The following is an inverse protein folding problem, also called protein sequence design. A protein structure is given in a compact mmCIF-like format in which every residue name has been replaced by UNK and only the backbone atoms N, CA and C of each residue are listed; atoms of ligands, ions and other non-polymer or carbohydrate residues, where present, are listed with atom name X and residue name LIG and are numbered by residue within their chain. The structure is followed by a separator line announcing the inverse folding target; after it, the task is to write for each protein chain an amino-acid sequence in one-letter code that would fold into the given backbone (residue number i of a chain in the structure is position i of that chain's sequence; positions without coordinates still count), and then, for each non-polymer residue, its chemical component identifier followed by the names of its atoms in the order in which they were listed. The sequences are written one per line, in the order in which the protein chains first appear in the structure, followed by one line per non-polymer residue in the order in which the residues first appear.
data_IF_995845569846
#
_entry.id   IF_995845569846
#
_cell.length_a   1.000
_cell.length_b   1.000
_cell.length_c   1.000
_cell.angle_alpha   90.00
_cell.angle_beta   90.00
_cell.angle_gamma   90.00
#
_symmetry.space_group_name_H-M   'P 1'
#
loop_
_entity.id
_entity.type
_entity.pdbx_description
1 polymer ?
#
# COMPACT_ATOMS: atom_id res chain seq x y z
N UNK A 1 -16.60 31.54 -28.11
CA UNK A 1 -15.83 30.49 -27.32
C UNK A 1 -14.49 31.54 -27.70
N UNK A 2 -12.96 31.69 -26.61
CA UNK A 2 -11.98 32.47 -26.66
C UNK A 2 -11.29 31.10 -27.33
N UNK A 3 -10.70 31.23 -28.56
CA UNK A 3 -9.75 29.93 -28.98
C UNK A 3 -8.61 30.12 -28.28
N UNK A 4 -8.45 29.39 -27.34
CA UNK A 4 -6.88 29.02 -26.60
C UNK A 4 -5.60 29.45 -27.64
N UNK A 5 -4.84 29.84 -26.79
CA UNK A 5 -2.92 29.85 -27.30
C UNK A 5 -2.90 29.08 -28.12
N UNK A 6 -2.46 29.33 -29.59
CA UNK A 6 -1.86 28.50 -30.55
C UNK A 6 -1.24 26.94 -29.68
N UNK A 7 -0.65 25.62 -30.03
CA UNK A 7 -0.12 25.33 -29.31
C UNK A 7 1.62 25.27 -29.73
N UNK A 8 2.05 25.30 -28.93
CA UNK A 8 3.71 26.06 -28.71
C UNK A 8 4.29 24.91 -29.35
N UNK A 9 5.48 25.33 -30.33
CA UNK A 9 6.36 24.38 -31.06
C UNK A 9 7.24 23.15 -30.04
N UNK A 10 7.25 23.93 -28.86
CA UNK A 10 7.93 23.13 -27.87
C UNK A 10 7.24 21.73 -27.35
N UNK A 11 5.81 22.10 -27.45
CA UNK A 11 5.25 21.36 -27.18
C UNK A 11 5.25 19.39 -27.81
N UNK A 12 5.75 19.57 -29.16
CA UNK A 12 6.15 18.58 -30.15
C UNK A 12 7.76 17.64 -29.92
N UNK A 13 8.18 18.60 -28.87
CA UNK A 13 9.69 17.93 -28.41
C UNK A 13 9.41 17.35 -27.21
N UNK A 14 8.14 17.08 -26.42
CA UNK A 14 7.91 17.03 -25.37
C UNK A 14 8.62 15.64 -25.03
N UNK A 15 8.51 14.64 -25.20
CA UNK A 15 9.46 13.11 -25.36
C UNK A 15 10.91 13.25 -24.94
N UNK A 16 11.27 14.00 -26.38
CA UNK A 16 12.78 14.29 -25.75
C UNK A 16 13.53 14.97 -24.77
N UNK A 17 12.70 16.01 -24.63
CA UNK A 17 12.90 17.12 -23.72
C UNK A 17 12.63 16.39 -22.21
N UNK A 18 11.77 15.23 -21.99
CA UNK A 18 11.29 14.46 -20.78
C UNK A 18 12.70 13.23 -20.65
N UNK A 19 12.80 12.60 -21.80
CA UNK A 19 13.82 11.68 -21.80
C UNK A 19 15.36 12.40 -21.14
N UNK A 20 16.12 13.36 -22.07
CA UNK A 20 17.37 14.01 -21.42
C UNK A 20 17.19 14.64 -19.96
N UNK A 21 15.73 14.90 -19.51
CA UNK A 21 15.84 15.63 -17.99
C UNK A 21 15.85 14.51 -17.00
N UNK A 22 14.80 13.06 -17.59
CA UNK A 22 14.93 11.74 -16.73
C UNK A 22 16.33 11.48 -16.80
N UNK A 23 16.94 11.59 -17.75
CA UNK A 23 18.36 10.93 -18.04
C UNK A 23 19.76 11.79 -17.19
N UNK A 24 19.20 12.62 -16.75
CA UNK A 24 20.31 13.50 -15.54
C UNK A 24 20.85 15.03 -16.24
N UNK A 25 20.38 15.14 -17.39
CA UNK A 25 20.88 16.32 -17.88
C UNK A 25 20.41 17.71 -17.46
N UNK A 26 20.93 18.36 -17.21
CA UNK A 26 21.28 20.26 -17.06
C UNK A 26 20.19 20.41 -17.73
N UNK A 27 19.29 21.33 -17.17
CA UNK A 27 18.25 22.19 -18.01
C UNK A 27 18.92 23.06 -19.16
N UNK A 28 20.35 23.65 -18.36
CA UNK A 28 20.91 24.26 -19.97
C UNK A 28 21.36 23.58 -20.79
N UNK A 29 21.72 22.57 -20.75
CA UNK A 29 22.62 21.06 -21.68
C UNK A 29 21.16 21.27 -22.21
N UNK A 30 20.16 20.65 -22.05
CA UNK A 30 18.95 20.57 -22.62
C UNK A 30 18.28 22.00 -23.84
N UNK A 31 18.74 23.21 -23.18
CA UNK A 31 18.54 24.42 -24.02
C UNK A 31 19.77 24.16 -24.94
N UNK A 32 20.52 23.95 -24.46
CA UNK A 32 21.62 23.78 -25.65
C UNK A 32 21.34 23.33 -26.87
N UNK A 33 21.40 21.91 -26.73
CA UNK A 33 20.72 20.83 -27.61
C UNK A 33 19.46 21.09 -28.42
N UNK A 34 18.59 21.81 -27.76
CA UNK A 34 17.39 22.08 -28.93
C UNK A 34 17.65 23.71 -29.68
N UNK A 35 18.29 23.97 -29.00
CA UNK A 35 19.63 25.26 -29.83
C UNK A 35 20.26 24.92 -31.06
N UNK A 36 21.29 23.56 -30.94
CA UNK A 36 22.08 23.01 -31.86
C UNK A 36 21.50 22.05 -32.65
N UNK A 37 20.64 21.20 -32.26
CA UNK A 37 19.82 20.54 -33.04
C UNK A 37 18.74 20.97 -33.78
N UNK A 38 17.72 22.20 -33.44
CA UNK A 38 16.58 22.46 -34.09
C UNK A 38 16.57 23.77 -33.90
N UNK A 39 17.37 24.40 -33.89
CA UNK A 39 17.43 25.82 -34.27
C UNK A 39 16.39 26.93 -33.46
N UNK A 40 15.89 26.25 -32.06
CA UNK A 40 15.47 27.21 -31.10
C UNK A 40 15.49 27.27 -29.90
N UNK A 41 15.94 28.87 -30.08
CA UNK A 41 16.14 29.40 -28.79
C UNK A 41 15.07 29.68 -28.12
N UNK A 42 15.49 28.63 -26.61
CA UNK A 42 14.22 29.22 -25.29
C UNK A 42 14.81 28.78 -24.25
N UNK A 43 14.49 30.15 -23.56
CA UNK A 43 14.48 30.26 -22.13
C UNK A 43 14.81 29.61 -21.45
N UNK A 44 15.60 29.22 -20.23
CA UNK A 44 15.64 28.00 -19.15
C UNK A 44 14.39 27.41 -18.75
N UNK A 45 13.59 28.40 -18.24
CA UNK A 45 12.35 29.07 -17.23
C UNK A 45 11.31 27.93 -18.35
N UNK A 46 11.39 28.43 -19.58
CA UNK A 46 10.32 27.54 -20.53
C UNK A 46 10.48 25.95 -20.35
N UNK A 47 11.48 25.62 -20.17
CA UNK A 47 11.87 24.40 -20.15
C UNK A 47 11.30 24.04 -18.77
N UNK A 48 11.62 24.75 -17.94
CA UNK A 48 11.27 24.54 -16.39
C UNK A 48 9.71 24.38 -16.09
N UNK A 49 8.79 25.75 -16.45
CA UNK A 49 7.37 25.56 -16.66
C UNK A 49 7.21 24.29 -17.33
N UNK A 50 7.31 23.55 -19.02
CA UNK A 50 6.55 23.11 -19.55
C UNK A 50 6.88 21.34 -18.37
N UNK A 51 8.05 21.26 -18.03
CA UNK A 51 8.03 19.94 -17.41
C UNK A 51 7.10 19.72 -16.30
N UNK A 52 7.03 20.91 -15.49
CA UNK A 52 6.12 21.18 -14.64
C UNK A 52 4.79 20.63 -14.66
N UNK A 53 4.43 21.49 -16.22
CA UNK A 53 2.96 21.57 -16.95
C UNK A 53 2.53 19.91 -16.99
N UNK A 54 3.74 19.45 -17.32
CA UNK A 54 3.58 17.82 -17.99
C UNK A 54 3.98 16.67 -16.99
N UNK A 55 3.73 17.02 -15.86
CA UNK A 55 4.24 16.44 -14.56
C UNK A 55 5.57 15.41 -14.57
N UNK A 56 6.59 16.31 -15.47
CA UNK A 56 7.97 15.25 -15.20
C UNK A 56 8.90 15.43 -14.25
N UNK A 57 9.09 15.13 -13.38
CA UNK A 57 9.94 14.94 -12.33
C UNK A 57 11.54 13.89 -12.24
N UNK A 58 12.42 14.41 -12.20
CA UNK A 58 13.51 13.59 -11.93
C UNK A 58 13.66 12.33 -10.28
N UNK A 59 13.12 12.91 -9.54
CA UNK A 59 12.61 12.05 -8.36
C UNK A 59 11.41 11.17 -8.01
N UNK A 60 10.29 11.49 -8.46
CA UNK A 60 9.08 11.28 -8.09
C UNK A 60 8.27 10.95 -9.47
N UNK A 61 7.89 9.07 -9.79
CA UNK A 61 6.77 8.84 -10.60
C UNK A 61 5.51 9.55 -10.04
N UNK A 62 4.73 9.59 -11.40
CA UNK A 62 3.38 9.91 -11.21
C UNK A 62 2.67 9.23 -9.91
N UNK A 63 1.71 10.20 -8.96
CA UNK A 63 1.24 9.41 -8.16
C UNK A 63 0.24 7.92 -8.17
N UNK A 64 -0.41 7.65 -9.28
CA UNK A 64 -0.64 6.58 -10.11
C UNK A 64 0.27 5.48 -10.03
N UNK A 65 1.79 5.38 -10.89
CA UNK A 65 2.68 4.69 -11.38
C UNK A 65 3.43 4.46 -9.63
N UNK A 66 3.24 5.34 -8.89
CA UNK A 66 3.87 5.03 -7.92
C UNK A 66 3.51 4.15 -6.45
N UNK A 67 1.88 4.22 -6.44
CA UNK A 67 0.60 3.71 -5.97
C UNK A 67 0.78 1.77 -6.46
N UNK A 68 1.07 1.86 -7.86
CA UNK A 68 1.04 0.96 -8.70
C UNK A 68 2.27 0.12 -8.81
N UNK A 69 3.23 0.38 -8.28
CA UNK A 69 4.40 0.41 -7.92
C UNK A 69 4.56 -0.51 -6.52
N UNK A 70 3.98 0.22 -5.27
CA UNK A 70 3.66 -0.07 -4.03
C UNK A 70 3.03 -0.85 -3.88
N UNK A 71 1.68 -1.45 -4.48
CA UNK A 71 0.97 -2.21 -4.75
C UNK A 71 1.82 -3.68 -5.33
N UNK A 72 2.41 -3.58 -6.62
CA UNK A 72 3.19 -4.98 -7.01
C UNK A 72 4.49 -5.35 -6.12
N UNK A 73 5.49 -4.87 -5.23
CA UNK A 73 6.08 -4.59 -4.41
C UNK A 73 5.63 -5.42 -3.21
N UNK A 74 4.29 -5.00 -2.62
CA UNK A 74 3.43 -5.30 -1.47
C UNK A 74 3.02 -6.99 -1.87
N UNK A 75 2.11 -6.68 -2.70
CA UNK A 75 1.26 -8.03 -3.46
C UNK A 75 1.75 -9.26 -4.30
N UNK A 76 2.98 -9.13 -4.66
CA UNK A 76 3.33 -9.98 -5.60
C UNK A 76 4.45 -10.70 -4.99
N UNK A 77 5.40 -9.47 -4.01
CA UNK A 77 6.92 -9.97 -3.62
C UNK A 77 6.81 -9.91 -2.28
N UNK A 78 5.60 -9.72 -1.82
CA UNK A 78 5.02 -9.88 -0.15
C UNK A 78 6.20 -9.03 0.75
N UNK A 79 6.71 -8.18 0.24
CA UNK A 79 8.36 -7.25 1.14
C UNK A 79 7.82 -6.28 2.07
N UNK A 80 8.26 -6.67 3.35
CA UNK A 80 7.70 -5.20 4.40
C UNK A 80 8.48 -3.64 3.90
N UNK A 81 7.80 -3.05 4.67
CA UNK A 81 8.11 -1.51 4.36
C UNK A 81 9.64 -1.10 4.69
N UNK A 82 10.55 -1.63 5.26
CA UNK A 82 11.85 -1.42 4.89
C UNK A 82 12.28 -2.35 3.55
N UNK A 83 11.72 -3.30 3.56
CA UNK A 83 12.21 -3.86 1.60
C UNK A 83 11.73 -3.23 0.33
N UNK A 84 10.41 -2.91 0.89
CA UNK A 84 9.84 -2.17 -0.12
C UNK A 84 10.53 -1.12 -0.41
N UNK A 85 10.85 -0.11 0.48
CA UNK A 85 11.74 1.45 0.74
C UNK A 85 13.10 0.97 -0.01
N UNK A 86 13.91 0.03 -0.05
CA UNK A 86 15.22 0.05 -0.66
C UNK A 86 15.02 -0.56 -2.16
N UNK A 87 14.14 -1.02 -2.31
CA UNK A 87 13.23 -1.30 -3.84
C UNK A 87 12.76 -0.25 -4.32
N UNK A 88 12.11 0.51 -3.60
CA UNK A 88 11.48 2.07 -4.14
C UNK A 88 13.27 2.99 -4.91
N UNK A 89 14.05 2.56 -3.67
CA UNK A 89 15.17 3.59 -4.19
C UNK A 89 16.08 3.20 -5.07
N UNK A 90 16.15 1.37 -5.45
CA UNK A 90 17.15 1.16 -6.44
C UNK A 90 16.30 1.52 -7.73
N UNK A 91 15.39 1.83 -7.08
CA UNK A 91 14.17 2.23 -9.04
C UNK A 91 14.31 3.61 -9.39
N UNK A 92 15.28 4.14 -8.52
CA UNK A 92 15.33 5.65 -8.09
C UNK A 92 14.54 6.63 -7.67
N UNK A 93 13.36 5.97 -7.12
CA UNK A 93 12.35 6.89 -6.30
C UNK A 93 13.02 7.14 -4.55
N UNK A 94 12.88 7.84 -4.63
CA UNK A 94 13.86 8.24 -3.01
C UNK A 94 12.02 8.59 -2.10
N UNK A 95 11.54 7.87 -1.42
CA UNK A 95 10.65 8.27 -0.59
C UNK A 95 10.85 7.20 0.93
N UNK A 96 10.16 8.57 2.09
CA UNK A 96 10.52 8.33 3.20
C UNK A 96 9.70 7.21 3.84
N UNK A 97 9.97 6.68 4.54
CA UNK A 97 9.05 5.52 5.45
C UNK A 97 7.47 6.09 5.34
N UNK A 98 7.45 7.44 6.49
CA UNK A 98 6.24 8.26 6.86
C UNK A 98 5.48 8.17 5.31
N UNK A 99 6.05 8.78 4.17
CA UNK A 99 5.62 8.65 2.94
C UNK A 99 4.47 7.57 2.41
N UNK A 100 5.79 6.24 2.50
CA UNK A 100 5.13 4.97 2.35
C UNK A 100 3.88 4.75 3.10
N UNK A 101 3.83 4.79 4.43
CA UNK A 101 2.72 4.94 5.32
C UNK A 101 1.50 5.30 5.00
N UNK A 102 1.43 6.37 4.65
CA UNK A 102 0.46 7.32 4.25
C UNK A 102 -0.30 7.22 3.14
N UNK A 103 0.96 6.73 1.63
CA UNK A 103 0.56 6.06 0.88
C UNK A 103 -0.31 4.90 0.96
N UNK A 104 0.43 3.74 2.01
CA UNK A 104 -0.76 2.39 2.14
C UNK A 104 -1.46 2.80 2.91
N UNK A 105 -1.90 3.73 4.04
CA UNK A 105 -2.93 3.75 4.86
C UNK A 105 -3.50 4.18 3.36
N UNK A 106 -3.89 5.23 2.48
CA UNK A 106 -4.95 5.81 1.80
C UNK A 106 -5.27 4.55 1.20
N UNK A 107 -4.33 3.56 0.55
CA UNK A 107 -4.61 3.13 -0.30
C UNK A 107 -5.37 1.27 -0.03
N UNK A 108 -4.74 1.31 1.42
CA UNK A 108 -5.93 0.54 2.32
C UNK A 108 -5.07 -0.68 2.20
N UNK A 109 -3.83 -0.82 1.90
CA UNK A 109 -2.43 -1.64 2.02
C UNK A 109 -2.37 -1.57 3.52
N UNK A 110 -2.42 -2.53 4.17
CA UNK A 110 -2.34 -2.70 5.51
C UNK A 110 -1.54 -4.06 5.75
N UNK A 111 -0.90 -4.19 6.43
CA UNK A 111 -0.55 -5.23 7.08
C UNK A 111 -0.62 -5.28 8.87
N UNK A 112 -1.64 -6.01 9.13
CA UNK A 112 -2.02 -6.10 10.56
C UNK A 112 -0.58 -6.49 11.44
N UNK A 113 0.28 -5.73 11.66
CA UNK A 113 1.48 -6.67 12.93
C UNK A 113 0.33 -6.17 14.06
N UNK A 114 -0.20 -7.85 14.30
CA UNK A 114 -0.54 -7.90 15.71
C UNK A 114 0.27 -7.45 16.84
N UNK A 115 0.40 -6.50 17.18
CA UNK A 115 1.49 -6.33 18.73
C UNK A 115 0.61 -6.90 19.54
N UNK A 116 1.06 -7.92 20.31
CA UNK A 116 0.71 -8.40 21.75
C UNK A 116 0.18 -7.48 22.49
N UNK A 117 -0.12 -6.04 22.90
CA UNK A 117 -0.32 -5.34 23.31
C UNK A 117 -1.85 -4.97 22.44
N UNK A 118 -2.12 -4.96 21.61
CA UNK A 118 -3.22 -4.47 20.49
C UNK A 118 -4.49 -5.46 21.10
N UNK A 119 -4.44 -7.13 21.37
CA UNK A 119 -5.36 -8.06 21.54
C UNK A 119 -5.86 -7.79 22.92
N UNK A 120 -5.50 -6.71 24.02
CA UNK A 120 -5.77 -6.12 25.16
C UNK A 120 -7.18 -5.29 25.29
N UNK A 121 -8.46 -5.41 24.30
CA UNK A 121 -9.81 -5.12 24.90
C UNK A 121 -9.85 -5.25 26.36
N UNK A 122 -9.57 -4.04 27.09
CA UNK A 122 -9.21 -4.49 28.93
C UNK A 122 -10.67 -4.36 29.30
N UNK A 123 -11.78 -4.29 28.80
CA UNK A 123 -13.12 -3.96 29.54
C UNK A 123 -13.56 -5.45 29.15
N UNK A 124 -13.32 -5.83 27.99
CA UNK A 124 -14.34 -7.71 28.56
C UNK A 124 -13.12 -8.45 29.24
N UNK A 125 -12.10 -8.13 29.58
CA UNK A 125 -11.24 -9.06 30.39
C UNK A 125 -12.09 -9.19 31.89
N UNK A 126 -11.26 -7.83 31.84
CA UNK A 126 -12.05 -7.76 33.54
C UNK A 126 -13.21 -8.33 34.08
N UNK A 127 -14.43 -8.28 33.39
CA UNK A 127 -15.43 -8.55 33.32
C UNK A 127 -15.44 -10.51 33.12
N UNK A 128 -14.69 -10.98 32.37
CA UNK A 128 -14.65 -12.03 32.49
C UNK A 128 -13.92 -12.99 32.98
N UNK A 129 -12.89 -12.31 33.79
CA UNK A 129 -11.70 -12.96 35.07
C UNK A 129 -12.56 -12.55 36.16
N UNK A 130 -13.80 -11.86 36.53
CA UNK A 130 -14.95 -12.14 37.50
C UNK A 130 -16.17 -13.30 38.09
N UNK A 131 -15.64 -13.44 36.61
CA UNK A 131 -16.63 -14.69 36.52
C UNK A 131 -15.86 -15.99 36.28
N UNK A 132 -14.83 -16.48 35.47
CA UNK A 132 -14.33 -17.52 35.03
C UNK A 132 -12.68 -17.21 35.29
N UNK A 133 -11.79 -17.08 36.52
CA UNK A 133 -10.28 -16.41 37.09
C UNK A 133 -9.72 -17.50 36.42
N UNK A 134 -9.83 -19.06 36.68
CA UNK A 134 -9.06 -20.34 36.36
C UNK A 134 -8.91 -20.51 34.65
N UNK A 135 -10.24 -20.20 33.50
CA UNK A 135 -10.70 -20.29 32.61
C UNK A 135 -9.45 -18.92 31.78
N UNK A 136 -9.70 -17.79 32.50
CA UNK A 136 -8.48 -16.68 31.86
C UNK A 136 -7.19 -16.57 32.26
N UNK A 137 -6.94 -17.62 33.13
CA UNK A 137 -5.30 -17.85 33.51
C UNK A 137 -5.23 -18.95 32.52
N UNK A 138 -5.64 -19.73 32.48
CA UNK A 138 -5.13 -21.04 31.39
C UNK A 138 -5.24 -20.52 30.01
N UNK A 139 -6.17 -20.09 29.98
CA UNK A 139 -6.15 -18.69 28.25
C UNK A 139 -4.42 -17.72 28.12
N UNK A 140 -4.34 -17.40 29.51
CA UNK A 140 -2.98 -16.69 29.45
C UNK A 140 -1.67 -17.20 29.48
N UNK A 141 -2.02 -18.24 29.90
CA UNK A 141 -0.74 -19.21 29.59
C UNK A 141 -0.57 -19.68 28.47
N UNK A 142 -1.94 -20.14 27.80
CA UNK A 142 -1.81 -20.61 26.38
C UNK A 142 -1.36 -19.46 25.35
N UNK A 143 -1.59 -18.63 25.87
CA UNK A 143 -1.34 -17.36 24.49
C UNK A 143 0.23 -17.01 25.28
N UNK A 144 0.88 -17.38 25.96
CA UNK A 144 2.54 -17.51 26.27
C UNK A 144 3.14 -18.47 25.38
N UNK A 145 2.53 -19.78 24.63
CA UNK A 145 3.02 -20.46 23.87
C UNK A 145 3.40 -19.41 22.70
N UNK A 146 4.64 -18.78 22.73
CA UNK A 146 4.94 -18.01 21.11
C UNK A 146 4.29 -18.64 19.80
N UNK A 147 3.66 -18.40 19.38
CA UNK A 147 3.22 -18.46 17.85
C UNK A 147 4.15 -17.56 17.24
N UNK A 148 5.18 -18.29 16.75
CA UNK A 148 6.15 -16.92 15.85
C UNK A 148 5.39 -16.17 15.01
N UNK A 149 6.43 -15.34 14.33
CA UNK A 149 5.68 -14.75 13.36
C UNK A 149 4.96 -14.88 12.80
N UNK A 150 3.32 -15.18 12.17
CA UNK A 150 2.75 -16.06 11.38
C UNK A 150 2.41 -14.78 10.10
N UNK A 151 3.92 -15.31 9.32
CA UNK A 151 3.90 -14.27 8.17
C UNK A 151 3.79 -15.35 6.87
N UNK A 152 2.76 -14.86 6.26
CA UNK A 152 2.03 -15.26 5.27
C UNK A 152 2.23 -14.71 4.39
N UNK A 153 3.11 -15.13 2.57
CA UNK A 153 3.34 -14.61 1.93
C UNK A 153 2.92 -13.51 0.90
N UNK A 154 1.36 -13.95 0.36
CA UNK A 154 0.71 -12.96 -0.24
C UNK A 154 -0.93 -13.45 -0.05
N UNK A 155 -2.20 -12.44 -0.78
CA UNK A 155 -2.88 -12.56 -0.33
C UNK A 155 -3.73 -14.28 -1.19
N UNK A 156 -4.70 -14.42 -0.58
CA UNK A 156 -5.15 -15.97 -1.12
C UNK A 156 -3.96 -17.15 -1.37
N UNK A 157 -3.07 -16.84 -0.38
CA UNK A 157 -1.92 -18.25 -0.20
C UNK A 157 -3.02 -19.63 0.71
N UNK A 158 -3.35 -18.64 1.68
CA UNK A 158 -4.15 -19.96 2.99
C UNK A 158 -4.86 -19.25 3.23
N UNK A 159 -5.95 -19.56 3.88
CA UNK A 159 -7.28 -19.50 3.97
C UNK A 159 -7.38 -19.79 5.51
N UNK A 160 -7.91 -19.09 6.98
CA UNK A 160 -8.28 -19.74 8.00
C UNK A 160 -10.01 -19.66 8.05
N UNK A 161 -10.24 -21.29 8.50
CA UNK A 161 -11.76 -21.11 8.43
C UNK A 161 -11.99 -21.89 10.17
N UNK A 162 -13.28 -21.32 10.19
CA UNK A 162 -13.37 -21.71 11.45
C UNK A 162 -15.13 -21.08 12.10
N UNK A 163 -15.66 -22.08 12.90
CA UNK A 163 -17.17 -22.14 13.91
C UNK A 163 -17.49 -21.45 14.58
N UNK A 164 -18.07 -20.29 14.25
CA UNK A 164 -18.65 -19.47 15.71
C UNK A 164 -19.75 -20.11 15.75
N UNK A 165 -19.62 -20.84 17.58
CA UNK A 165 -20.64 -21.56 18.62
C UNK A 165 -21.68 -20.73 19.31
N UNK A 166 -20.97 -19.11 19.49
CA UNK A 166 -21.76 -18.38 20.50
C UNK A 166 -23.40 -18.25 20.32
N UNK A 167 -23.68 -18.18 19.33
CA UNK A 167 -25.30 -18.28 18.89
C UNK A 167 -25.91 -19.79 18.87
N UNK A 168 -25.14 -20.37 18.86
CA UNK A 168 -25.91 -21.87 18.42
C UNK A 168 -26.68 -22.02 19.53
N UNK A 169 -27.24 -21.78 20.95
CA UNK A 169 -28.25 -21.46 21.57
C UNK A 169 -29.37 -21.34 21.14
N UNK A 170 -29.44 -20.11 20.30
CA UNK A 170 -30.59 -19.71 19.34
C UNK A 170 -30.65 -20.21 18.15
N UNK A 171 -29.86 -21.45 17.80
CA UNK A 171 -30.37 -22.26 16.84
C UNK A 171 -29.33 -21.22 15.28
N UNK A 172 -28.47 -21.10 15.65
CA UNK A 172 -27.90 -20.17 14.88
C UNK A 172 -26.55 -20.21 14.67
N UNK A 173 -25.93 -20.90 13.55
CA UNK A 173 -24.34 -21.48 13.47
C UNK A 173 -23.80 -20.48 12.37
N UNK A 174 -22.79 -19.97 12.47
CA UNK A 174 -21.60 -19.10 12.43
C UNK A 174 -20.08 -19.93 11.27
N UNK A 175 -20.14 -19.75 9.89
CA UNK A 175 -18.89 -20.62 9.52
C UNK A 175 -18.39 -19.49 8.48
N UNK A 176 -17.08 -18.94 8.86
CA UNK A 176 -16.64 -18.09 8.15
C UNK A 176 -15.36 -18.63 7.24
N UNK A 177 -14.75 -18.12 6.88
CA UNK A 177 -13.14 -18.03 6.59
C UNK A 177 -12.99 -16.59 6.05
N UNK A 178 -11.07 -16.61 6.43
CA UNK A 178 -10.74 -15.38 6.40
C UNK A 178 -9.92 -15.42 5.67
N UNK A 179 -9.16 -14.50 4.62
CA UNK A 179 -7.58 -15.06 4.11
C UNK A 179 -6.69 -14.52 5.39
N UNK A 180 -5.69 -15.38 5.26
CA UNK A 180 -4.91 -15.03 6.36
C UNK A 180 -3.60 -14.18 6.58
N UNK A 181 -3.70 -13.75 5.19
CA UNK A 181 -2.95 -12.41 4.95
C UNK A 181 -3.30 -11.18 4.77
N UNK A 182 -4.50 -10.97 4.39
CA UNK A 182 -5.55 -9.94 3.90
C UNK A 182 -6.06 -9.57 5.87
N UNK A 183 -7.14 -10.49 5.99
CA UNK A 183 -8.19 -10.67 7.27
C UNK A 183 -8.90 -10.77 6.52
N UNK A 184 -9.66 -10.16 4.70
CA UNK A 184 -10.61 -10.24 4.35
C UNK A 184 -11.52 -11.39 4.94
N UNK A 185 -12.57 -11.36 5.24
CA UNK A 185 -13.87 -12.28 4.90
C UNK A 185 -13.76 -13.13 3.14
N UNK A 186 -13.66 -13.86 3.05
CA UNK A 186 -12.97 -14.59 1.52
C UNK A 186 -14.85 -15.69 1.43
N UNK A 187 -15.31 -15.82 2.66
CA UNK A 187 -16.55 -16.84 2.89
C UNK A 187 -17.35 -16.59 3.96
N UNK A 188 -18.59 -16.45 4.09
CA UNK A 188 -19.61 -16.48 5.35
C UNK A 188 -20.44 -17.52 4.96
N UNK A 189 -21.19 -18.32 5.41
CA UNK A 189 -22.17 -19.16 5.60
C UNK A 189 -22.44 -19.14 6.61
N UNK A 190 -24.29 -19.02 7.24
CA UNK A 190 -25.11 -19.09 8.25
C UNK A 190 -26.09 -20.17 8.57
N UNK A 191 -26.00 -20.88 9.01
CA UNK A 191 -26.84 -22.30 9.27
C UNK A 191 -27.86 -22.02 10.11
N UNK A 192 -29.25 -22.24 10.37
CA UNK A 192 -29.92 -22.57 11.01
C UNK A 192 -29.94 -23.97 11.47
N UNK A 193 -30.23 -24.63 12.71
CA UNK A 193 -29.56 -25.66 13.08
C UNK A 193 -30.78 -26.04 14.06
N UNK A 194 -31.52 -27.40 13.78
CA UNK A 194 -32.61 -27.58 14.76
C UNK A 194 -32.43 -28.07 15.92
N UNK A 195 -30.98 -27.92 16.54
CA UNK A 195 -30.68 -28.47 18.05
C UNK A 195 -31.78 -27.41 18.97
N UNK A 196 -32.82 -27.84 19.36
CA UNK A 196 -32.98 -26.92 20.04
C UNK A 196 -33.90 -28.07 21.22
#
# INVERSE_FOLDING_TARGET
MPVGRPPSQIDQYKQEISTSFQNGQSISNITKMLSDEYQITIHPETIRRRLKQWGVSRTNPGPRELEDKIKELYFKQGLRNKEIIRALERDGIKISQSTLTTIQLRIGLQRQVIKLEDIQHTDDIVREAELDPDGVQHRKNDFYWRRGEYVVPSPNYIWSMDGHDKLAFWGIQIYAAIDAFSQYVTWCYVKISNRT
#
